data_IF_787982560359
#
_entry.id   IF_787982560359
#
_cell.length_a   1.000
_cell.length_b   1.000
_cell.length_c   1.000
_cell.angle_alpha   90.00
_cell.angle_beta   90.00
_cell.angle_gamma   90.00
#
_symmetry.space_group_name_H-M   'P 1'
#
loop_
_entity.id
_entity.type
_entity.pdbx_description
1 polymer ?
#
# COMPACT_ATOMS: atom_id res chain seq x y z
N UNK A 1 72.23 3.96 11.87
CA UNK A 1 71.34 4.02 10.81
C UNK A 1 70.06 3.46 10.64
N UNK A 2 69.10 4.08 10.99
CA UNK A 2 67.54 3.69 10.95
C UNK A 2 67.05 3.14 9.41
N UNK A 3 67.09 1.91 9.29
CA UNK A 3 66.18 1.54 7.95
C UNK A 3 65.19 1.42 8.53
N UNK A 4 63.81 2.58 8.60
CA UNK A 4 62.62 2.60 8.77
C UNK A 4 61.50 2.90 7.98
N UNK A 5 61.97 3.35 7.29
CA UNK A 5 61.32 4.73 6.19
C UNK A 5 60.15 3.97 5.28
N UNK A 6 61.19 2.33 4.34
CA UNK A 6 60.98 2.01 3.45
C UNK A 6 59.35 1.43 3.11
N UNK A 7 58.80 0.60 4.16
CA UNK A 7 57.66 0.12 3.70
C UNK A 7 56.45 1.65 4.67
N UNK A 8 56.41 2.15 5.01
CA UNK A 8 55.86 3.36 5.68
C UNK A 8 55.31 4.00 4.45
N UNK A 9 55.53 4.67 3.29
CA UNK A 9 55.50 5.02 1.92
C UNK A 9 54.43 4.28 1.31
N UNK A 10 54.91 3.11 1.68
CA UNK A 10 53.83 2.00 0.49
C UNK A 10 52.68 1.52 1.08
N UNK A 11 52.45 1.75 2.42
CA UNK A 11 51.40 1.55 3.42
C UNK A 11 50.67 3.01 3.72
N UNK A 12 51.28 4.39 3.53
CA UNK A 12 50.40 5.93 3.48
C UNK A 12 50.11 5.83 1.95
N UNK A 13 50.59 5.41 1.13
CA UNK A 13 50.08 5.61 -0.66
C UNK A 13 48.85 4.06 -0.73
N UNK A 14 48.87 2.82 -0.13
CA UNK A 14 47.79 2.01 -0.34
C UNK A 14 46.17 2.50 0.48
N UNK A 15 46.81 3.16 1.96
CA UNK A 15 45.76 3.72 2.57
C UNK A 15 44.79 5.14 1.75
N UNK A 16 45.94 5.76 1.35
CA UNK A 16 45.20 7.08 0.33
C UNK A 16 44.43 6.37 -0.49
N UNK A 17 45.07 5.16 -1.66
CA UNK A 17 44.19 4.87 -2.44
C UNK A 17 43.30 4.11 -1.86
N UNK A 18 42.92 3.13 -1.16
CA UNK A 18 41.96 3.06 -0.13
C UNK A 18 40.78 4.16 -0.02
N UNK A 19 40.67 4.84 0.57
CA UNK A 19 40.38 6.08 1.33
C UNK A 19 39.62 6.75 -0.30
N UNK A 20 40.29 6.84 -1.10
CA UNK A 20 39.94 7.25 -2.72
C UNK A 20 39.23 6.26 -3.21
N UNK A 21 39.13 4.94 -3.21
CA UNK A 21 38.20 4.11 -3.74
C UNK A 21 37.12 4.05 -2.50
N UNK A 22 36.86 4.53 -1.33
CA UNK A 22 35.81 4.52 -0.53
C UNK A 22 35.01 5.45 -0.67
N UNK A 23 35.46 6.83 -1.18
CA UNK A 23 35.16 7.89 -1.60
C UNK A 23 34.09 7.64 -3.07
N UNK A 24 34.73 7.45 -3.65
CA UNK A 24 34.33 7.28 -4.96
C UNK A 24 33.53 6.31 -4.78
N UNK A 25 33.07 4.98 -3.64
CA UNK A 25 32.05 3.85 -3.84
C UNK A 25 30.83 4.28 -3.39
N UNK A 26 31.07 5.58 -1.70
CA UNK A 26 30.13 6.27 -1.80
C UNK A 26 29.62 7.36 -2.53
N UNK A 27 30.40 8.01 -3.05
CA UNK A 27 29.63 8.98 -4.55
C UNK A 27 28.72 8.08 -5.31
N UNK A 28 29.22 6.93 -6.06
CA UNK A 28 27.98 5.51 -6.43
C UNK A 28 27.50 5.33 -5.92
N UNK A 29 27.25 5.43 -4.45
CA UNK A 29 26.03 4.62 -4.10
C UNK A 29 24.84 6.07 -4.37
N UNK A 30 25.47 6.90 -4.03
CA UNK A 30 24.69 8.49 -3.67
C UNK A 30 24.14 8.70 -5.15
N UNK A 31 24.66 8.85 -6.09
CA UNK A 31 24.39 8.86 -7.50
C UNK A 31 23.29 7.89 -7.78
N UNK A 32 23.29 6.61 -7.25
CA UNK A 32 22.24 4.99 -7.41
C UNK A 32 21.08 5.59 -6.80
N UNK A 33 21.00 6.41 -5.77
CA UNK A 33 19.97 6.22 -4.82
C UNK A 33 19.61 7.74 -5.46
N UNK A 34 19.88 8.25 -5.69
CA UNK A 34 19.46 9.59 -6.11
C UNK A 34 18.49 9.25 -7.62
N UNK A 35 19.30 8.50 -8.51
CA UNK A 35 18.27 7.79 -9.80
C UNK A 35 17.27 7.18 -9.20
N UNK A 36 17.10 6.26 -8.50
CA UNK A 36 16.12 5.66 -8.13
C UNK A 36 15.07 6.24 -7.56
N UNK A 37 15.58 7.11 -6.64
CA UNK A 37 14.56 8.03 -6.20
C UNK A 37 13.39 9.38 -7.09
N UNK A 38 14.55 9.73 -7.91
CA UNK A 38 14.15 10.35 -9.62
C UNK A 38 13.09 9.58 -9.89
N UNK A 39 13.38 8.24 -10.70
CA UNK A 39 12.54 7.10 -11.21
C UNK A 39 10.83 6.98 -10.30
N UNK A 40 10.86 6.84 -8.84
CA UNK A 40 9.72 6.82 -8.20
C UNK A 40 9.16 7.97 -8.18
N UNK A 41 9.96 9.56 -8.14
CA UNK A 41 9.01 10.40 -8.02
C UNK A 41 8.54 10.73 -9.55
N UNK A 42 9.02 10.16 -10.47
CA UNK A 42 8.44 10.00 -11.94
C UNK A 42 7.37 9.16 -12.28
N UNK A 43 7.35 7.87 -11.64
CA UNK A 43 6.49 7.30 -11.55
C UNK A 43 5.29 8.16 -11.05
N UNK A 44 5.42 8.08 -9.54
CA UNK A 44 4.15 8.51 -8.98
C UNK A 44 3.25 10.06 -9.47
N UNK A 45 3.97 10.80 -10.39
CA UNK A 45 3.22 11.73 -11.11
C UNK A 45 2.77 11.17 -12.19
N UNK A 46 3.15 10.21 -12.83
CA UNK A 46 2.75 9.34 -13.62
C UNK A 46 1.23 8.72 -13.50
N UNK A 47 1.35 8.20 -12.09
CA UNK A 47 0.21 7.14 -11.53
C UNK A 47 -1.02 8.19 -10.82
N UNK A 48 -0.58 9.51 -10.30
CA UNK A 48 -1.19 10.40 -10.46
C UNK A 48 -1.62 10.99 -11.86
N UNK A 49 -1.71 11.11 -12.67
CA UNK A 49 -2.40 11.29 -13.89
C UNK A 49 -2.86 10.25 -14.75
N UNK A 50 -2.56 9.08 -14.42
CA UNK A 50 -3.28 7.79 -14.40
C UNK A 50 -4.42 7.92 -13.84
N UNK A 51 -4.65 8.40 -12.18
CA UNK A 51 -5.78 8.27 -11.76
C UNK A 51 -6.50 9.17 -11.85
N UNK A 52 -5.88 10.59 -12.36
CA UNK A 52 -7.23 11.55 -12.77
C UNK A 52 -7.69 11.22 -13.80
N UNK A 53 -7.15 10.46 -15.53
CA UNK A 53 -7.72 10.20 -16.19
C UNK A 53 -8.65 9.16 -16.06
N UNK A 54 -8.37 8.04 -15.37
CA UNK A 54 -9.15 6.93 -15.39
C UNK A 54 -10.22 6.70 -13.60
N UNK A 55 -10.72 8.22 -13.30
CA UNK A 55 -11.55 7.89 -11.75
C UNK A 55 -12.35 7.11 -11.76
N UNK A 56 -13.10 7.78 -12.86
CA UNK A 56 -14.82 6.94 -12.45
C UNK A 56 -14.63 5.57 -13.06
N UNK A 57 -13.67 5.03 -13.78
CA UNK A 57 -13.34 3.50 -13.66
C UNK A 57 -12.83 3.18 -12.68
N UNK A 58 -12.03 3.65 -11.08
CA UNK A 58 -11.47 2.95 -10.38
C UNK A 58 -12.49 3.05 -9.51
N UNK A 59 -13.37 4.32 -9.14
CA UNK A 59 -14.71 4.00 -8.66
C UNK A 59 -15.94 3.26 -8.95
N UNK A 60 -16.08 2.62 -10.09
CA UNK A 60 -17.41 1.88 -10.70
C UNK A 60 -16.88 0.50 -11.18
N UNK A 61 -16.04 -0.18 -11.31
CA UNK A 61 -15.36 -1.21 -11.84
C UNK A 61 -14.29 -1.62 -10.52
N UNK A 62 -14.45 -2.67 -10.04
CA UNK A 62 -14.23 -2.94 -9.15
C UNK A 62 -12.87 -3.96 -9.44
N UNK A 63 -12.81 -4.44 -10.69
CA UNK A 63 -11.53 -5.55 -10.80
C UNK A 63 -10.23 -4.06 -11.43
N UNK A 64 -10.82 -3.20 -12.08
CA UNK A 64 -9.95 -1.91 -12.48
C UNK A 64 -9.30 -1.40 -11.07
N UNK A 65 -10.36 -1.41 -9.87
CA UNK A 65 -10.00 -0.56 -8.88
C UNK A 65 -8.98 -1.64 -7.89
N UNK A 66 -9.09 -3.07 -8.41
CA UNK A 66 -8.27 -3.58 -7.35
C UNK A 66 -6.73 -3.51 -8.39
N UNK A 67 -6.74 -3.65 -9.61
CA UNK A 67 -4.99 -3.84 -10.08
C UNK A 67 -4.56 -2.16 -9.76
N UNK A 68 -5.70 -1.19 -10.20
CA UNK A 68 -4.79 0.17 -9.61
C UNK A 68 -4.45 0.20 -8.07
N UNK A 69 -5.07 -0.26 -7.11
CA UNK A 69 -4.51 -0.70 -5.82
C UNK A 69 -3.37 -1.45 -5.85
N UNK A 70 -3.11 -2.65 -6.66
CA UNK A 70 -1.69 -3.12 -6.80
C UNK A 70 -0.86 -2.37 -6.96
N UNK A 71 -1.09 -1.69 -8.06
CA UNK A 71 0.07 -0.45 -8.81
C UNK A 71 0.18 0.37 -7.90
N UNK A 72 -0.28 0.23 -6.82
CA UNK A 72 -0.13 1.87 -5.70
C UNK A 72 1.03 0.76 -4.98
N UNK A 73 0.54 -0.35 -4.62
CA UNK A 73 1.57 -1.12 -3.70
C UNK A 73 3.05 -1.60 -4.05
N UNK A 74 2.95 -1.69 -4.99
CA UNK A 74 4.15 -2.38 -6.04
C UNK A 74 5.34 -1.04 -5.71
N UNK A 75 4.57 0.54 -5.67
CA UNK A 75 5.63 1.15 -5.44
C UNK A 75 5.82 1.73 -4.08
N UNK A 76 4.86 0.77 -2.93
CA UNK A 76 4.93 1.37 -1.73
C UNK A 76 4.54 2.94 -1.41
N UNK A 77 3.57 2.98 -2.26
CA UNK A 77 2.44 4.36 -2.09
C UNK A 77 0.86 3.73 -1.47
N UNK A 78 0.33 3.87 -0.18
CA UNK A 78 -0.98 3.82 0.12
C UNK A 78 -1.93 4.25 -0.32
N UNK A 79 -2.68 4.93 -1.58
CA UNK A 79 -3.74 5.61 -1.66
C UNK A 79 -4.82 6.12 -0.49
N UNK A 80 -5.29 5.09 0.31
CA UNK A 80 -5.99 5.06 1.51
C UNK A 80 -5.25 5.85 3.11
N UNK A 81 -4.80 5.54 2.99
CA UNK A 81 -3.58 5.78 4.45
C UNK A 81 -3.32 7.24 5.01
N UNK A 82 -3.80 8.13 3.83
CA UNK A 82 -3.86 9.65 4.20
C UNK A 82 -5.23 10.54 2.91
N UNK A 83 -6.15 10.60 3.95
CA UNK A 83 -7.03 12.01 2.76
C UNK A 83 -6.69 12.83 2.36
N UNK A 84 -5.35 13.86 3.04
CA UNK A 84 -4.11 14.40 2.33
C UNK A 84 -3.57 14.15 1.73
N UNK A 85 -2.89 12.96 1.68
CA UNK A 85 -2.21 12.42 0.58
C UNK A 85 -2.90 12.63 -1.18
N UNK A 86 -1.92 13.11 -2.22
CA UNK A 86 -2.42 13.19 -3.58
C UNK A 86 -3.73 12.54 -3.55
N UNK A 87 -3.31 10.81 -3.24
CA UNK A 87 -4.90 10.33 -4.29
C UNK A 87 -5.41 10.27 -3.49
N UNK A 88 -5.76 10.54 -2.29
CA UNK A 88 -6.72 10.78 -1.38
C UNK A 88 -8.03 11.90 -1.22
N UNK A 89 -7.21 12.88 -1.49
CA UNK A 89 -8.12 14.12 -2.14
C UNK A 89 -8.96 13.69 -3.55
N UNK A 90 -8.25 12.88 -4.09
CA UNK A 90 -8.63 13.12 -5.67
C UNK A 90 -9.13 11.77 -6.67
N UNK A 91 -9.04 10.78 -5.46
CA UNK A 91 -10.00 9.40 -5.80
C UNK A 91 -11.33 9.17 -5.12
N UNK A 92 -11.44 9.86 -3.90
CA UNK A 92 -12.34 9.68 -2.70
C UNK A 92 -12.33 8.21 -2.24
N UNK A 93 -11.39 7.39 -2.64
CA UNK A 93 -11.32 5.97 -2.19
C UNK A 93 -11.19 5.91 -0.95
N UNK A 94 -10.91 6.53 0.27
CA UNK A 94 -10.44 6.77 1.32
C UNK A 94 -11.93 6.57 2.14
N UNK A 95 -13.08 7.54 1.32
CA UNK A 95 -14.33 8.08 2.03
C UNK A 95 -15.01 6.45 1.76
N UNK A 96 -14.80 6.03 -0.04
CA UNK A 96 -15.68 5.02 -0.45
C UNK A 96 -15.20 3.30 1.37
N UNK A 97 -13.70 3.20 1.14
CA UNK A 97 -13.37 2.15 1.86
C UNK A 97 -14.00 2.37 3.40
N UNK A 98 -13.80 3.66 4.03
CA UNK A 98 -14.83 3.83 5.63
C UNK A 98 -16.01 3.54 5.59
N UNK A 99 -16.41 4.21 3.99
CA UNK A 99 -18.37 3.79 4.35
C UNK A 99 -17.93 2.00 4.16
N UNK A 100 -16.96 1.66 3.51
CA UNK A 100 -17.75 0.12 3.46
C UNK A 100 -17.34 -0.77 4.59
N UNK A 101 -16.55 -0.23 5.44
CA UNK A 101 -15.63 -0.58 6.83
C UNK A 101 -17.17 -0.62 7.61
N UNK A 102 -17.88 0.83 7.70
CA UNK A 102 -18.98 0.80 8.74
C UNK A 102 -19.80 0.28 8.25
N UNK A 103 -20.13 -0.31 6.98
CA UNK A 103 -21.63 -1.01 6.44
C UNK A 103 -20.94 -2.40 6.69
N UNK A 104 -19.84 -3.09 6.94
CA UNK A 104 -19.35 -4.41 7.15
C UNK A 104 -19.78 -4.70 8.99
N UNK A 105 -19.54 -3.73 9.54
CA UNK A 105 -19.26 -3.63 10.86
C UNK A 105 -20.82 -3.64 11.63
N UNK A 106 -21.46 -2.69 10.93
CA UNK A 106 -22.93 -2.63 10.90
C UNK A 106 -23.84 -3.90 10.66
N UNK A 107 -22.94 -4.89 9.93
CA UNK A 107 -23.62 -6.30 9.31
C UNK A 107 -23.15 -7.05 10.14
N UNK A 108 -21.92 -7.25 10.81
CA UNK A 108 -21.70 -8.20 11.62
C UNK A 108 -22.28 -8.10 13.19
N UNK A 109 -22.71 -6.68 13.64
CA UNK A 109 -23.14 -6.85 14.51
C UNK A 109 -25.07 -6.55 14.89
N UNK A 110 -25.23 -6.73 13.31
CA UNK A 110 -26.74 -6.90 13.16
C UNK A 110 -27.21 -8.36 12.93
N UNK A 111 -25.89 -9.07 12.49
CA UNK A 111 -26.18 -10.54 12.16
C UNK A 111 -25.99 -11.78 13.31
N UNK A 112 -25.04 -10.72 14.44
CA UNK A 112 -24.03 -11.65 15.90
C UNK A 112 -25.37 -12.73 16.11
N UNK A 113 -26.30 -12.37 16.45
CA UNK A 113 -27.25 -13.12 17.30
C UNK A 113 -27.72 -14.34 16.83
N UNK A 114 -27.41 -14.49 15.33
CA UNK A 114 -28.25 -15.43 14.46
C UNK A 114 -27.04 -16.22 13.92
N UNK A 115 -25.95 -15.86 14.01
CA UNK A 115 -24.63 -16.53 13.73
C UNK A 115 -23.70 -16.58 13.98
N UNK A 116 -23.36 -16.32 15.78
CA UNK A 116 -22.40 -16.26 16.57
C UNK A 116 -21.05 -15.27 16.30
N UNK A 117 -21.55 -14.23 15.18
CA UNK A 117 -20.53 -13.48 14.65
C UNK A 117 -19.71 -14.10 13.82
N UNK A 118 -19.94 -15.44 13.22
CA UNK A 118 -19.03 -15.57 11.92
C UNK A 118 -20.03 -15.41 11.05
N UNK A 119 -19.44 -14.76 9.97
CA UNK A 119 -20.16 -15.19 8.25
C UNK A 119 -19.02 -15.28 7.18
N UNK A 120 -19.79 -15.84 6.58
CA UNK A 120 -18.71 -16.61 5.38
C UNK A 120 -18.79 -15.16 4.46
N UNK A 121 -18.04 -15.44 3.42
CA UNK A 121 -17.75 -13.49 2.53
C UNK A 121 -18.77 -13.57 1.36
N UNK A 122 -18.92 -14.35 0.82
CA UNK A 122 -19.94 -15.14 -0.11
C UNK A 122 -20.75 -14.18 0.08
N UNK A 123 -21.73 -14.41 1.59
CA UNK A 123 -23.14 -14.50 2.39
C UNK A 123 -22.63 -12.93 2.67
N UNK A 124 -21.78 -12.27 2.90
CA UNK A 124 -21.36 -10.84 3.45
C UNK A 124 -21.45 -10.20 2.32
N UNK A 125 -20.61 -10.28 1.27
CA UNK A 125 -21.09 -9.68 -0.31
C UNK A 125 -22.26 -9.66 -0.76
N UNK A 126 -22.87 -10.77 -0.72
CA UNK A 126 -24.09 -10.82 -0.82
C UNK A 126 -25.41 -9.99 -0.38
N UNK A 127 -25.26 -9.76 0.86
CA UNK A 127 -25.96 -9.08 1.88
C UNK A 127 -25.30 -7.25 1.41
N UNK A 128 -23.94 -7.19 1.42
CA UNK A 128 -23.70 -5.87 1.12
C UNK A 128 -24.45 -5.52 0.16
N UNK A 129 -24.34 -5.95 -0.90
CA UNK A 129 -25.02 -5.77 -2.60
C UNK A 129 -26.16 -5.07 -2.31
N UNK A 130 -26.89 -6.17 -1.55
CA UNK A 130 -28.54 -5.88 -1.33
C UNK A 130 -28.49 -4.52 -0.86
N UNK A 131 -27.87 -3.94 0.71
CA UNK A 131 -27.96 -3.11 0.83
C UNK A 131 -27.32 -1.82 0.13
N UNK A 132 -26.54 -2.16 -0.50
CA UNK A 132 -26.09 -1.11 -1.70
C UNK A 132 -26.57 -1.19 -3.08
N UNK A 133 -27.95 -1.71 -3.25
CA UNK A 133 -28.67 -2.05 -4.42
C UNK A 133 -29.33 -0.57 -5.02
N UNK A 134 -29.56 0.79 -4.50
CA UNK A 134 -29.74 1.57 -4.64
C UNK A 134 -28.36 2.80 -4.99
N UNK A 135 -26.87 2.31 -4.62
CA UNK A 135 -25.58 2.75 -5.44
C UNK A 135 -24.67 1.83 -6.30
N UNK A 136 -24.88 2.74 -7.94
CA UNK A 136 -24.82 1.76 -8.97
C UNK A 136 -22.72 1.17 -9.20
N UNK A 137 -22.25 1.34 -7.63
CA UNK A 137 -21.25 1.08 -7.33
C UNK A 137 -21.22 0.00 -6.91
N UNK A 138 -20.40 -1.19 -7.64
CA UNK A 138 -20.21 -2.70 -8.13
C UNK A 138 -18.63 -2.92 -6.77
N UNK A 139 -19.02 -3.75 -5.93
CA UNK A 139 -17.81 -4.01 -4.39
C UNK A 139 -17.47 -5.48 -5.13
N UNK A 140 -16.39 -5.85 -4.44
CA UNK A 140 -15.41 -6.95 -4.79
C UNK A 140 -15.02 -7.77 -3.23
N UNK A 141 -14.58 -8.92 -3.78
CA UNK A 141 -13.77 -9.85 -2.45
C UNK A 141 -12.78 -9.09 -2.02
N UNK A 142 -12.25 -8.55 -3.11
CA UNK A 142 -10.85 -7.32 -2.93
C UNK A 142 -11.01 -6.46 -2.13
N UNK A 143 -12.01 -5.64 -2.22
CA UNK A 143 -12.74 -4.63 -1.66
C UNK A 143 -13.23 -4.66 -0.32
N UNK A 144 -13.83 -5.82 0.11
CA UNK A 144 -14.02 -6.05 1.40
C UNK A 144 -12.76 -6.41 2.09
N UNK A 145 -12.15 -7.30 1.56
CA UNK A 145 -10.67 -7.77 2.62
C UNK A 145 -9.91 -6.10 2.77
N UNK A 146 -9.66 -5.69 1.67
CA UNK A 146 -9.21 -3.97 1.73
C UNK A 146 -9.86 -3.24 3.32
N UNK A 147 -11.02 -3.46 3.27
CA UNK A 147 -11.85 -2.35 3.80
C UNK A 147 -11.56 -3.04 5.25
N UNK A 148 -11.86 -4.33 5.53
CA UNK A 148 -11.19 -4.89 6.57
C UNK A 148 -10.34 -4.57 7.39
N UNK A 149 -9.36 -4.60 6.70
CA UNK A 149 -7.62 -4.38 6.60
C UNK A 149 -7.51 -2.87 7.47
N UNK A 150 -8.91 -1.86 6.64
CA UNK A 150 -8.25 -0.89 7.33
C UNK A 150 -9.06 -0.56 8.78
N UNK A 151 -10.07 -1.49 8.96
CA UNK A 151 -10.61 -1.22 10.31
C UNK A 151 -9.85 -1.76 11.50
N UNK A 152 -8.68 -2.85 10.86
CA UNK A 152 -7.92 -3.63 12.18
C UNK A 152 -7.41 -2.00 13.23
N UNK A 153 -7.56 -1.15 12.46
CA UNK A 153 -6.66 0.05 13.90
C UNK A 153 -8.01 -0.08 15.02
N UNK A 154 -9.23 -0.34 14.85
CA UNK A 154 -10.26 -0.22 16.05
C UNK A 154 -9.82 -1.29 16.82
N UNK A 155 -9.08 -2.55 16.83
CA UNK A 155 -8.46 -3.58 17.90
C UNK A 155 -9.08 -4.44 17.91
N UNK A 156 -9.46 -5.03 19.07
CA UNK A 156 -10.65 -6.38 19.47
C UNK A 156 -11.70 -5.93 19.59
N UNK A 157 -12.31 -4.98 19.44
CA UNK A 157 -13.55 -4.92 18.78
C UNK A 157 -14.02 -4.22 17.23
N UNK A 158 -13.04 -5.16 16.25
CA UNK A 158 -13.37 -4.61 15.17
C UNK A 158 -13.66 -6.08 14.29
N UNK A 159 -13.86 -6.34 13.25
CA UNK A 159 -13.78 -7.18 12.36
C UNK A 159 -12.62 -7.53 11.73
N UNK A 160 -12.81 -9.03 11.46
CA UNK A 160 -11.44 -9.45 11.41
C UNK A 160 -11.62 -10.85 10.43
N UNK A 161 -10.79 -11.10 9.52
CA UNK A 161 -11.05 -12.37 8.17
C UNK A 161 -10.51 -13.33 9.13
N UNK A 162 -11.17 -14.88 9.45
CA UNK A 162 -10.53 -15.71 9.42
C UNK A 162 -10.14 -16.70 8.73
N UNK A 163 -9.18 -17.23 8.23
CA UNK A 163 -9.06 -18.65 7.12
C UNK A 163 -8.74 -19.86 7.92
N UNK A 164 -9.96 -20.56 7.15
CA UNK A 164 -10.28 -21.82 7.39
C UNK A 164 -9.82 -22.73 6.08
N UNK A 165 -9.15 -23.55 6.21
CA UNK A 165 -8.72 -24.77 5.46
C UNK A 165 -10.09 -25.61 4.84
N UNK A 166 -10.49 -25.17 3.91
CA UNK A 166 -11.35 -26.17 3.40
C UNK A 166 -11.20 -27.33 2.86
N UNK A 167 -10.74 -28.86 4.02
CA UNK A 167 -10.61 -29.60 4.02
C UNK A 167 -11.72 -30.51 2.64
#
# INVERSE_FOLDING_TARGET
MRRGGLGAAGVARRRQENRKMESIGESLETVRLETVKGQCDTFKARLQEFATKYRSKIEKDPIFRSQFLGMCQSVGVDPLQSTKSVFGSMLGLGRFYAELGVQILTLCLTTREDNGGLLDMDDCLAMLRKVRAAKSDTISREDVTKAISELSVLGAGGVSIVWGERG
#
